data_IF_325570737900
#
_entry.id   IF_325570737900
#
_cell.length_a   1.000
_cell.length_b   1.000
_cell.length_c   1.000
_cell.angle_alpha   90.00
_cell.angle_beta   90.00
_cell.angle_gamma   90.00
#
_symmetry.space_group_name_H-M   'P 1'
#
loop_
_entity.id
_entity.type
_entity.pdbx_description
1 polymer ?
#
# COMPACT_ATOMS: atom_id res chain seq x y z
N UNK A 1 -23.32 -13.18 -12.08
CA UNK A 1 -23.13 -12.26 -12.30
C UNK A 1 -24.31 -10.57 -12.26
N UNK A 2 -23.88 -9.94 -11.82
CA UNK A 2 -24.33 -8.60 -11.47
C UNK A 2 -25.18 -8.54 -13.22
N UNK A 3 -26.64 -8.41 -13.11
CA UNK A 3 -27.41 -7.98 -14.72
C UNK A 3 -27.66 -6.63 -14.80
N UNK A 4 -27.17 -5.86 -14.21
CA UNK A 4 -27.32 -4.38 -13.74
C UNK A 4 -26.77 -3.81 -15.57
N UNK A 5 -27.36 -2.66 -15.86
CA UNK A 5 -26.88 -1.88 -17.01
C UNK A 5 -26.04 -0.99 -16.41
N UNK A 6 -25.98 -0.57 -15.13
CA UNK A 6 -25.22 0.53 -14.62
C UNK A 6 -23.76 0.15 -14.93
N UNK A 7 -22.86 1.12 -14.60
CA UNK A 7 -21.23 0.98 -14.87
C UNK A 7 -20.74 1.17 -13.31
N UNK A 8 -20.43 0.04 -12.91
CA UNK A 8 -20.11 -0.02 -10.86
C UNK A 8 -18.42 0.33 -11.04
N UNK A 9 -18.06 0.58 -9.84
CA UNK A 9 -16.79 0.38 -9.37
C UNK A 9 -15.99 -0.89 -10.04
N UNK A 10 -16.68 -1.99 -9.92
CA UNK A 10 -16.16 -3.23 -10.23
C UNK A 10 -17.14 -3.88 -10.32
N UNK A 11 -17.83 -4.19 -11.68
CA UNK A 11 -18.55 -5.15 -11.92
C UNK A 11 -18.76 -6.67 -12.17
N UNK A 12 -17.35 -7.16 -12.08
CA UNK A 12 -16.56 -8.40 -11.71
C UNK A 12 -15.95 -8.33 -10.60
N UNK A 13 -16.91 -9.00 -9.38
CA UNK A 13 -16.05 -9.19 -8.40
C UNK A 13 -15.82 -10.35 -8.03
N UNK A 14 -15.62 -11.11 -8.80
CA UNK A 14 -14.95 -12.98 -8.79
C UNK A 14 -13.69 -12.86 -8.10
N UNK A 15 -12.64 -12.11 -8.34
CA UNK A 15 -11.15 -11.63 -8.18
C UNK A 15 -11.52 -11.57 -6.37
N UNK A 16 -11.67 -10.40 -6.43
CA UNK A 16 -11.83 -9.71 -4.82
C UNK A 16 -12.70 -10.95 -4.11
N UNK A 17 -13.51 -11.18 -4.48
CA UNK A 17 -14.59 -12.57 -3.18
C UNK A 17 -13.38 -13.67 -3.60
N UNK A 18 -12.74 -13.62 -4.05
CA UNK A 18 -11.70 -15.05 -4.28
C UNK A 18 -10.73 -14.66 -2.87
N UNK A 19 -10.06 -13.51 -3.62
CA UNK A 19 -8.82 -13.12 -2.28
C UNK A 19 -9.47 -12.99 -0.77
N UNK A 20 -10.92 -12.48 -0.64
CA UNK A 20 -11.37 -12.64 0.40
C UNK A 20 -11.98 -13.72 1.12
N UNK A 21 -12.48 -14.58 0.54
CA UNK A 21 -12.47 -15.99 0.96
C UNK A 21 -11.38 -17.03 1.02
N UNK A 22 -10.16 -16.42 0.13
CA UNK A 22 -9.41 -17.33 0.48
C UNK A 22 -8.46 -16.73 1.83
N UNK A 23 -8.52 -15.78 2.36
CA UNK A 23 -7.96 -15.09 2.87
C UNK A 23 -8.59 -14.43 4.43
N UNK A 24 -9.38 -14.62 4.68
CA UNK A 24 -10.39 -13.82 5.75
C UNK A 24 -10.61 -13.46 6.94
N UNK A 25 -8.87 -13.87 7.41
CA UNK A 25 -8.18 -12.71 8.48
C UNK A 25 -7.42 -12.00 8.30
N UNK A 26 -6.85 -11.70 7.14
CA UNK A 26 -6.41 -10.06 6.68
C UNK A 26 -6.78 -9.10 6.14
N UNK A 27 -6.52 -8.08 6.79
CA UNK A 27 -7.45 -6.59 6.36
C UNK A 27 -7.45 -6.51 5.01
N UNK A 28 -8.34 -5.21 4.42
CA UNK A 28 -8.61 -4.82 3.18
C UNK A 28 -8.18 -3.30 3.40
N UNK A 29 -6.98 -2.99 2.63
CA UNK A 29 -6.80 -1.46 2.92
C UNK A 29 -7.39 -0.94 1.23
N UNK A 30 -7.60 0.38 1.46
CA UNK A 30 -8.33 0.87 0.43
C UNK A 30 -7.35 2.21 -0.26
N UNK A 31 -6.64 2.24 -1.01
CA UNK A 31 -6.00 3.57 -1.40
C UNK A 31 -6.58 4.10 -2.90
N UNK A 32 -7.20 5.68 -2.51
CA UNK A 32 -7.57 6.55 -3.04
C UNK A 32 -6.40 7.33 -3.98
N UNK A 33 -6.21 7.12 -5.13
CA UNK A 33 -5.84 8.15 -6.15
C UNK A 33 -6.12 9.32 -6.18
N UNK A 34 -5.60 10.14 -6.64
CA UNK A 34 -6.14 11.89 -7.60
C UNK A 34 -7.26 11.45 -8.12
N UNK A 35 -7.83 10.37 -8.83
CA UNK A 35 -8.71 10.01 -9.61
C UNK A 35 -9.74 9.73 -9.06
N UNK A 36 -9.80 9.55 -7.60
CA UNK A 36 -10.95 9.39 -6.69
C UNK A 36 -11.73 10.46 -6.26
N UNK A 37 -11.20 11.81 -6.67
CA UNK A 37 -11.57 13.25 -6.04
C UNK A 37 -12.05 13.97 -6.88
N UNK A 38 -13.19 14.17 -7.15
CA UNK A 38 -14.64 15.00 -7.77
C UNK A 38 -14.33 16.33 -8.02
N UNK A 39 -13.56 17.03 -6.86
CA UNK A 39 -13.43 18.45 -6.71
C UNK A 39 -14.61 19.08 -5.48
N UNK A 40 -15.99 17.98 -5.52
CA UNK A 40 -17.19 18.42 -4.94
C UNK A 40 -17.59 18.00 -3.75
N UNK A 41 -18.30 18.52 -2.50
CA UNK A 41 -18.36 17.62 -1.42
C UNK A 41 -19.64 16.37 -1.84
N UNK A 42 -20.21 15.97 -2.79
CA UNK A 42 -20.57 14.95 -2.96
C UNK A 42 -19.92 13.51 -2.89
N UNK A 43 -20.55 12.51 -2.86
CA UNK A 43 -19.98 10.83 -3.17
C UNK A 43 -20.13 11.04 -4.71
N UNK A 44 -18.99 10.76 -5.25
CA UNK A 44 -18.60 10.18 -6.77
C UNK A 44 -18.03 9.06 -6.60
N UNK A 45 -18.84 8.32 -7.61
CA UNK A 45 -17.99 6.93 -7.90
C UNK A 45 -17.00 6.94 -8.95
N UNK A 46 -15.79 6.71 -8.08
CA UNK A 46 -14.46 5.58 -8.68
C UNK A 46 -14.44 4.62 -9.48
N UNK A 47 -13.40 4.70 -10.04
CA UNK A 47 -13.08 2.85 -10.35
C UNK A 47 -12.38 2.55 -9.89
N UNK A 48 -11.95 0.95 -9.35
CA UNK A 48 -11.66 0.02 -8.13
C UNK A 48 -10.90 -1.13 -9.16
N UNK A 49 -9.93 -1.20 -8.52
CA UNK A 49 -8.54 -2.43 -8.72
C UNK A 49 -9.88 -3.67 -8.40
N UNK A 50 -9.24 -4.97 -9.18
CA UNK A 50 -10.04 -6.28 -8.41
C UNK A 50 -9.12 -6.55 -7.53
N UNK A 51 -8.21 -5.91 -7.01
CA UNK A 51 -7.97 -6.39 -5.84
C UNK A 51 -6.78 -7.02 -5.98
N UNK A 52 -5.70 -7.19 -4.88
CA UNK A 52 -4.47 -8.32 -4.70
C UNK A 52 -3.67 -8.24 -3.29
N UNK A 53 -2.93 -8.70 -3.06
CA UNK A 53 -2.55 -9.02 -1.65
C UNK A 53 -0.64 -8.63 -1.68
N UNK A 54 -1.18 -7.90 -1.21
CA UNK A 54 0.57 -6.67 -0.54
C UNK A 54 0.96 -7.35 1.09
N UNK A 55 2.03 -6.73 1.01
CA UNK A 55 3.31 -6.85 2.39
C UNK A 55 3.46 -5.25 2.82
N UNK A 56 2.61 -4.65 3.75
CA UNK A 56 2.97 -2.91 3.57
C UNK A 56 3.06 -2.45 5.17
N UNK A 57 4.09 -1.77 5.25
CA UNK A 57 4.20 -0.91 5.98
C UNK A 57 3.87 0.46 6.42
N UNK A 58 3.26 0.69 7.06
CA UNK A 58 2.74 2.66 7.58
C UNK A 58 4.15 2.94 7.92
N UNK A 59 4.69 4.10 7.24
CA UNK A 59 5.97 5.16 7.80
C UNK A 59 5.65 6.51 7.42
N UNK A 60 5.60 7.50 8.27
CA UNK A 60 5.33 9.04 7.97
C UNK A 60 4.07 9.01 7.43
N UNK A 61 2.78 8.61 7.34
CA UNK A 61 1.65 8.84 6.89
C UNK A 61 1.10 8.02 5.84
N UNK A 62 2.44 7.24 5.19
CA UNK A 62 2.65 6.93 3.68
C UNK A 62 2.10 5.12 4.03
N UNK A 63 1.45 4.40 3.06
CA UNK A 63 1.98 2.93 2.84
C UNK A 63 2.93 2.94 2.13
N UNK A 64 3.71 2.01 2.67
CA UNK A 64 4.58 1.69 1.49
C UNK A 64 4.61 -0.15 1.32
N UNK A 65 4.99 -0.51 0.40
CA UNK A 65 5.68 -2.19 -0.01
C UNK A 65 6.98 -2.46 0.68
N UNK A 66 7.28 -3.29 1.34
CA UNK A 66 9.24 -3.39 1.78
C UNK A 66 10.35 -2.94 0.94
N UNK A 67 10.05 -2.89 -0.57
CA UNK A 67 10.98 -2.22 -1.27
C UNK A 67 10.90 -0.98 -1.30
N UNK A 68 9.70 -0.29 -1.29
CA UNK A 68 10.12 1.29 -1.41
C UNK A 68 10.35 1.57 -0.25
N UNK A 69 10.02 0.85 0.93
CA UNK A 69 10.11 1.11 2.70
C UNK A 69 11.77 1.14 2.51
N UNK A 70 12.65 0.23 2.32
CA UNK A 70 13.93 -0.02 2.35
C UNK A 70 14.14 1.71 1.35
N UNK A 71 13.73 1.58 0.31
CA UNK A 71 14.55 2.83 -0.40
C UNK A 71 14.51 4.13 0.13
N UNK A 72 13.07 4.27 0.64
CA UNK A 72 12.36 5.48 1.43
C UNK A 72 13.34 5.70 2.75
N UNK A 73 13.91 4.62 3.76
CA UNK A 73 14.34 4.94 4.69
C UNK A 73 15.87 5.22 4.72
N UNK A 74 16.43 4.57 3.49
CA UNK A 74 17.61 5.44 3.29
C UNK A 74 17.37 6.45 2.51
N UNK A 75 16.89 6.75 2.04
CA UNK A 75 17.23 8.06 1.69
C UNK A 75 16.55 9.99 2.73
N UNK A 76 16.07 9.19 3.45
CA UNK A 76 15.14 9.56 4.33
C UNK A 76 16.31 9.53 5.82
N UNK A 77 17.08 9.32 5.95
CA UNK A 77 18.24 9.34 6.85
C UNK A 77 19.70 9.25 6.25
N UNK A 78 19.73 9.37 5.18
CA UNK A 78 21.26 9.46 4.29
C UNK A 78 21.60 10.80 5.02
N UNK A 79 21.28 11.99 5.20
CA UNK A 79 21.72 13.10 5.58
C UNK A 79 21.72 13.38 7.06
N UNK A 80 21.02 12.61 8.13
CA UNK A 80 21.46 12.44 9.55
C UNK A 80 22.31 12.55 9.92
N UNK A 81 23.25 13.63 11.11
CA UNK A 81 24.02 13.76 11.56
C UNK A 81 24.59 12.26 12.34
N UNK A 82 23.69 11.55 12.66
CA UNK A 82 23.99 10.41 13.47
C UNK A 82 24.29 9.13 12.63
N UNK A 83 24.24 9.34 11.24
CA UNK A 83 24.65 8.20 10.15
C UNK A 83 25.63 8.87 9.41
N UNK A 84 26.08 10.06 9.57
CA UNK A 84 27.25 10.67 8.45
C UNK A 84 28.98 10.13 8.44
N UNK A 85 28.98 10.21 9.67
CA UNK A 85 30.37 9.13 10.07
C UNK A 85 30.13 7.49 9.64
N UNK A 86 28.98 6.82 9.11
CA UNK A 86 29.16 5.44 9.02
C UNK A 86 30.13 5.02 7.80
N UNK A 87 30.43 4.44 7.51
CA UNK A 87 30.77 3.31 5.99
C UNK A 87 29.22 3.14 5.59
N UNK A 88 29.48 2.69 4.01
CA UNK A 88 28.51 2.65 3.33
C UNK A 88 27.62 1.06 3.64
N UNK A 89 28.71 0.20 4.09
CA UNK A 89 28.40 -1.21 4.43
C UNK A 89 27.99 -1.11 6.02
N UNK A 90 28.04 -0.32 7.18
CA UNK A 90 27.78 -0.02 7.79
C UNK A 90 26.23 0.49 7.73
N UNK A 91 25.96 1.61 6.76
CA UNK A 91 24.94 2.00 6.75
C UNK A 91 23.90 1.14 6.37
N UNK A 92 24.37 0.40 4.94
CA UNK A 92 23.72 -0.37 4.35
C UNK A 92 23.01 -1.73 5.51
N UNK A 93 23.83 -2.51 6.01
CA UNK A 93 23.47 -3.22 7.58
C UNK A 93 22.41 -2.76 8.19
N UNK A 94 22.13 -1.09 8.63
CA UNK A 94 21.23 -0.65 9.47
C UNK A 94 20.34 -0.29 8.93
N UNK A 95 20.35 -0.10 7.51
CA UNK A 95 19.07 -0.05 7.42
C UNK A 95 18.47 -1.12 6.44
N UNK A 96 19.03 -2.41 6.33
CA UNK A 96 18.67 -3.86 6.72
C UNK A 96 18.06 -4.39 7.75
N UNK A 97 18.28 -4.45 9.19
CA UNK A 97 18.34 -4.72 10.52
C UNK A 97 17.08 -3.38 10.36
N UNK A 98 16.97 -2.34 10.33
CA UNK A 98 15.51 -1.49 10.57
C UNK A 98 14.62 -2.43 9.70
N UNK A 99 14.56 -1.97 8.71
CA UNK A 99 13.97 -3.12 7.73
C UNK A 99 13.61 -4.42 8.45
N UNK A 100 14.10 -5.26 8.96
CA UNK A 100 14.10 -6.74 9.25
C UNK A 100 13.09 -6.16 10.53
N UNK A 101 13.48 -5.38 11.76
CA UNK A 101 12.59 -4.92 12.69
C UNK A 101 11.10 -4.27 12.61
N UNK A 102 11.08 -4.09 10.67
CA UNK A 102 9.76 -2.79 10.90
C UNK A 102 8.72 -3.97 11.25
N UNK A 103 7.52 -3.53 11.37
CA UNK A 103 6.08 -4.30 11.50
C UNK A 103 5.60 -4.22 9.98
N UNK A 104 5.41 -5.21 9.63
CA UNK A 104 4.57 -5.10 8.00
C UNK A 104 3.11 -5.96 8.42
N UNK A 105 2.22 -5.60 7.77
CA UNK A 105 0.83 -6.32 7.38
C UNK A 105 1.00 -6.73 6.08
N UNK A 106 0.15 -7.90 5.97
CA UNK A 106 -0.42 -8.46 4.93
C UNK A 106 -1.45 -7.94 4.84
N UNK A 107 -2.05 -7.45 3.74
CA UNK A 107 -3.48 -7.04 3.36
C UNK A 107 -3.67 -7.46 1.80
N UNK A 108 -5.20 -7.20 1.90
CA UNK A 108 -6.00 -6.85 0.42
C UNK A 108 -6.04 -5.83 -0.12
N UNK A 109 -5.29 -5.02 -0.89
CA UNK A 109 -5.11 -3.67 -1.42
C UNK A 109 -6.43 -3.53 -2.43
N UNK A 110 -6.53 -3.00 -2.46
CA UNK A 110 -8.40 -2.23 -3.61
C UNK A 110 -7.27 -1.04 -3.67
N UNK A 111 -6.92 -0.12 -5.01
CA UNK A 111 -6.98 0.68 -5.26
C UNK A 111 -7.94 1.42 -6.02
N UNK A 112 -7.99 2.71 -5.58
CA UNK A 112 -9.56 3.45 -6.26
C UNK A 112 -9.45 4.71 -6.85
N UNK A 113 -9.94 4.74 -7.83
CA UNK A 113 -9.09 6.02 -8.40
C UNK A 113 -9.54 5.80 -10.14
#
# INVERSE_FOLDING_TARGET
MNNTKLDCSLNDTTVLRKLILENPELPILMFCGEDAWSGEYNYSQAYASKGEIETLTLYKDTWLTKDDYEDRLANDLSDEEEYIDMTVEEYDKMIDKKVEETEFVKAIVIWVG
#
